data_IF_384164220764
#
_entry.id   IF_384164220764
#
_cell.length_a   1.000
_cell.length_b   1.000
_cell.length_c   1.000
_cell.angle_alpha   90.00
_cell.angle_beta   90.00
_cell.angle_gamma   90.00
#
_symmetry.space_group_name_H-M   'P 1'
#
loop_
_entity.id
_entity.type
_entity.pdbx_description
1 polymer ?
#
# COMPACT_ATOMS: atom_id res chain seq x y z
N UNK A 1 -5.55 27.11 -7.36
CA UNK A 1 -5.35 26.14 -6.57
C UNK A 1 -4.83 24.94 -7.12
N UNK A 2 -3.71 24.12 -7.50
CA UNK A 2 -3.85 23.29 -8.08
C UNK A 2 -3.47 21.47 -7.32
N UNK A 3 -4.34 21.11 -7.10
CA UNK A 3 -4.54 19.91 -6.58
C UNK A 3 -2.70 18.99 -7.00
N UNK A 4 -2.08 18.73 -5.89
CA UNK A 4 -0.84 17.80 -6.54
C UNK A 4 -1.45 16.51 -7.01
N UNK A 5 -1.42 16.08 -8.47
CA UNK A 5 -1.39 14.95 -8.88
C UNK A 5 -0.62 13.98 -7.82
N UNK A 6 -2.11 13.15 -7.70
CA UNK A 6 -1.37 11.92 -6.77
C UNK A 6 -0.43 10.87 -7.83
N UNK A 7 -0.43 10.63 -8.72
CA UNK A 7 0.41 10.05 -9.33
C UNK A 7 1.98 10.63 -9.42
N UNK A 8 2.43 11.84 -8.78
CA UNK A 8 3.77 12.29 -8.77
C UNK A 8 4.52 12.12 -7.57
N UNK A 9 4.32 11.49 -6.05
CA UNK A 9 4.96 10.55 -5.45
C UNK A 9 5.09 9.56 -5.44
N UNK A 10 5.75 8.59 -5.82
CA UNK A 10 6.49 7.58 -5.90
C UNK A 10 7.49 8.11 -5.66
N UNK A 11 8.16 8.36 -4.58
CA UNK A 11 9.65 8.59 -4.09
C UNK A 11 9.62 8.67 -2.46
N UNK A 12 10.18 7.27 -2.50
CA UNK A 12 11.73 7.07 -1.46
C UNK A 12 12.18 5.76 -1.91
N UNK A 13 12.80 5.52 -2.87
CA UNK A 13 13.30 3.88 -2.95
C UNK A 13 14.57 3.87 -2.26
N UNK A 14 14.23 3.05 -1.13
CA UNK A 14 15.39 2.17 -0.44
C UNK A 14 15.46 0.75 -1.28
N UNK A 15 16.23 0.82 -2.42
CA UNK A 15 16.77 -0.49 -3.02
C UNK A 15 16.98 -1.42 -1.65
N UNK A 16 15.50 -2.57 -2.04
CA UNK A 16 16.08 -3.75 -1.05
C UNK A 16 16.21 -4.87 -2.91
N UNK A 17 18.03 -5.42 -2.38
CA UNK A 17 18.56 -5.89 -3.45
C UNK A 17 18.45 -6.77 -3.87
N UNK A 18 18.06 -7.32 -5.11
CA UNK A 18 17.55 -8.23 -6.03
C UNK A 18 17.15 -9.52 -5.26
N UNK A 19 15.90 -10.16 -5.14
CA UNK A 19 15.48 -11.34 -4.60
C UNK A 19 15.05 -11.89 -5.84
N UNK A 20 15.34 -13.54 -6.46
CA UNK A 20 14.89 -13.77 -8.13
C UNK A 20 13.70 -14.05 -7.73
N UNK A 21 13.29 -13.31 -9.47
CA UNK A 21 11.65 -13.72 -10.08
C UNK A 21 11.04 -14.59 -9.44
N UNK A 22 9.81 -14.21 -8.22
CA UNK A 22 9.02 -15.20 -8.39
C UNK A 22 7.75 -13.77 -7.73
N UNK A 23 6.57 -14.65 -8.38
CA UNK A 23 4.98 -13.87 -9.45
C UNK A 23 4.94 -12.80 -8.08
N UNK A 24 4.91 -11.47 -8.87
CA UNK A 24 4.31 -10.74 -8.52
C UNK A 24 2.28 -10.36 -8.58
N UNK A 25 2.04 -11.60 -9.72
CA UNK A 25 0.71 -11.38 -10.51
C UNK A 25 -0.52 -10.90 -9.24
N UNK A 26 -0.19 -10.91 -7.85
CA UNK A 26 -0.99 -10.68 -7.37
C UNK A 26 -1.41 -8.91 -7.17
N UNK A 27 -0.33 -8.47 -7.39
CA UNK A 27 0.07 -6.72 -6.90
C UNK A 27 -1.25 -6.23 -8.23
N UNK A 28 -0.60 -6.91 -9.27
CA UNK A 28 -1.22 -6.31 -10.54
C UNK A 28 -2.61 -6.42 -10.72
N UNK A 29 -3.06 -7.64 -10.32
CA UNK A 29 -4.46 -8.02 -10.34
C UNK A 29 -5.84 -7.03 -9.27
N UNK A 30 -5.15 -7.03 -8.24
CA UNK A 30 -5.54 -5.89 -7.08
C UNK A 30 -6.11 -4.41 -7.69
N UNK A 31 -4.77 -3.87 -8.62
CA UNK A 31 -4.96 -3.08 -9.54
C UNK A 31 -5.96 -3.38 -10.33
N UNK A 32 -7.09 -4.52 -11.08
CA UNK A 32 -8.13 -3.98 -11.35
C UNK A 32 -9.14 -4.39 -10.84
N UNK A 33 -9.09 -5.10 -9.46
CA UNK A 33 -10.11 -4.62 -8.00
C UNK A 33 -10.09 -3.67 -7.46
N UNK A 34 -9.14 -2.54 -7.86
CA UNK A 34 -8.39 -1.40 -7.19
C UNK A 34 -9.92 -1.06 -5.86
N UNK A 35 -11.10 -0.59 -7.17
CA UNK A 35 -11.99 0.00 -6.71
C UNK A 35 -13.04 -0.58 -5.48
N UNK A 36 -13.11 -2.36 -5.30
CA UNK A 36 -13.86 -3.11 -4.72
C UNK A 36 -12.84 -3.00 -3.52
N UNK A 37 -11.38 -3.13 -3.44
CA UNK A 37 -10.54 -3.19 -2.04
C UNK A 37 -10.53 -2.13 -1.55
N UNK A 38 -11.16 -0.62 -2.33
CA UNK A 38 -10.82 0.63 -1.99
C UNK A 38 -12.66 0.78 -0.94
N UNK A 39 -13.49 0.24 -1.81
CA UNK A 39 -14.65 0.29 -0.84
C UNK A 39 -14.49 -0.94 0.26
N UNK A 40 -13.73 -1.84 0.33
CA UNK A 40 -14.05 -3.09 1.34
C UNK A 40 -12.46 -1.77 2.70
N UNK A 41 -11.90 -1.47 1.75
CA UNK A 41 -10.80 -0.28 3.13
C UNK A 41 -11.60 0.57 3.86
N UNK A 42 -12.50 1.39 3.15
CA UNK A 42 -13.12 2.48 3.36
C UNK A 42 -12.36 3.45 2.94
N UNK A 43 -11.30 3.67 1.74
CA UNK A 43 -10.60 4.59 1.75
C UNK A 43 -9.81 4.69 0.61
N UNK A 44 -9.82 5.61 -0.42
CA UNK A 44 -8.89 5.66 -1.51
C UNK A 44 -7.33 5.14 -1.16
N UNK A 45 -7.22 4.21 -1.86
CA UNK A 45 -5.26 3.61 -1.98
C UNK A 45 -4.57 4.56 -3.01
N UNK A 46 -3.81 4.74 -2.31
CA UNK A 46 -2.40 4.71 -3.82
C UNK A 46 -1.59 3.97 -3.90
N UNK A 47 -1.90 3.28 -5.49
CA UNK A 47 -1.45 2.42 -6.06
C UNK A 47 -0.08 2.87 -6.99
N UNK A 48 0.96 2.30 -6.54
CA UNK A 48 2.33 2.61 -7.11
C UNK A 48 2.60 1.25 -8.07
N UNK A 49 2.42 1.13 -9.31
CA UNK A 49 3.04 -0.29 -10.15
C UNK A 49 4.31 0.43 -10.32
N UNK A 50 5.10 -0.49 -10.67
CA UNK A 50 7.13 -0.42 -11.21
C UNK A 50 6.62 -1.31 -11.90
N UNK A 51 7.11 -0.64 -13.25
CA UNK A 51 6.91 -1.16 -14.67
C UNK A 51 8.41 -1.85 -14.52
N UNK A 52 9.51 -1.49 -13.71
CA UNK A 52 11.14 -2.38 -14.04
C UNK A 52 10.97 -3.87 -12.73
N UNK A 53 10.03 -3.64 -12.56
CA UNK A 53 10.07 -4.58 -11.10
C UNK A 53 8.43 -5.35 -11.00
N UNK A 54 8.34 -6.29 -11.52
CA UNK A 54 7.05 -6.50 -11.88
C UNK A 54 6.66 -7.00 -10.33
N UNK A 55 5.94 -5.91 -10.28
CA UNK A 55 5.36 -5.34 -8.58
C UNK A 55 4.41 -4.04 -8.84
N UNK A 56 3.47 -3.77 -7.83
CA UNK A 56 2.57 -2.68 -7.28
C UNK A 56 2.95 -2.52 -5.53
N UNK A 57 3.51 -1.44 -5.55
CA UNK A 57 3.29 -0.90 -4.30
C UNK A 57 1.90 -0.13 -3.94
N UNK A 58 0.81 -0.59 -2.56
CA UNK A 58 -0.32 -0.12 -2.39
C UNK A 58 0.14 0.67 -0.92
N UNK A 59 -0.47 1.79 -1.14
CA UNK A 59 -0.32 2.64 0.32
C UNK A 59 -1.27 3.86 0.64
N UNK A 60 -1.39 3.72 1.89
CA UNK A 60 -2.36 4.88 2.33
C UNK A 60 -1.81 6.18 3.59
N UNK A 61 -1.97 7.05 2.74
CA UNK A 61 -1.36 8.24 3.50
C UNK A 61 -2.09 8.96 4.84
N UNK A 62 -1.47 9.36 5.95
CA UNK A 62 -1.93 9.84 7.31
C UNK A 62 -1.74 10.73 7.76
N UNK A 63 -2.20 11.75 7.98
CA UNK A 63 -1.75 13.21 7.90
C UNK A 63 -1.02 12.97 9.69
N UNK A 64 0.37 13.86 9.92
CA UNK A 64 0.89 13.99 10.97
C UNK A 64 2.61 12.99 10.77
N UNK A 65 2.97 12.88 11.71
CA UNK A 65 3.95 12.31 11.83
C UNK A 65 4.76 12.56 12.88
N UNK A 66 6.79 12.65 12.92
CA UNK A 66 7.39 13.11 13.46
C UNK A 66 7.56 14.63 13.60
N UNK A 67 7.11 14.80 13.01
CA UNK A 67 7.06 16.28 12.75
C UNK A 67 5.71 17.22 13.56
N UNK A 68 4.80 16.49 13.84
CA UNK A 68 3.53 16.58 14.86
C UNK A 68 4.24 16.52 16.37
N UNK A 69 3.46 17.29 16.82
CA UNK A 69 3.60 18.05 18.38
C UNK A 69 3.60 16.88 18.68
N UNK A 70 4.22 16.14 20.00
CA UNK A 70 4.28 15.14 21.05
C UNK A 70 3.12 14.56 21.20
N UNK A 71 2.01 15.48 22.11
CA UNK A 71 0.60 15.22 22.63
C UNK A 71 -0.24 14.28 21.53
N UNK A 72 0.20 14.40 20.19
CA UNK A 72 -0.11 14.12 18.89
C UNK A 72 0.29 12.55 18.76
N UNK A 73 1.12 12.69 19.08
CA UNK A 73 1.71 11.22 18.45
C UNK A 73 0.74 10.00 19.02
N UNK A 74 0.37 9.85 20.06
CA UNK A 74 -0.49 8.50 20.40
C UNK A 74 -1.86 8.45 19.32
N UNK A 75 -2.67 9.56 19.22
CA UNK A 75 -3.40 9.62 18.47
C UNK A 75 -2.97 9.15 17.02
N UNK A 76 -1.93 9.82 16.34
CA UNK A 76 -1.66 9.46 14.98
C UNK A 76 -1.11 7.88 15.00
N UNK A 77 -0.41 7.19 16.06
CA UNK A 77 -0.25 5.99 16.43
C UNK A 77 -1.29 5.17 15.99
N UNK A 78 -2.62 4.97 16.73
CA UNK A 78 -4.26 4.76 16.56
C UNK A 78 -4.49 4.57 15.03
N UNK A 79 -4.64 5.71 14.27
CA UNK A 79 -4.92 5.53 13.24
C UNK A 79 -4.18 5.18 12.27
N UNK A 80 -2.60 4.87 12.50
CA UNK A 80 -1.64 4.13 11.58
C UNK A 80 -2.07 2.50 11.98
N UNK A 81 -2.18 2.54 13.34
CA UNK A 81 -2.93 0.95 13.84
C UNK A 81 -3.67 0.21 13.17
N UNK A 82 -5.06 1.52 13.15
CA UNK A 82 -6.26 1.17 12.89
C UNK A 82 -6.15 1.33 10.77
N UNK A 83 -5.42 1.37 10.46
CA UNK A 83 -5.50 1.52 8.76
C UNK A 83 -4.59 0.21 8.42
N UNK A 84 -3.38 -0.48 9.22
CA UNK A 84 -2.84 -1.81 9.05
C UNK A 84 -3.67 -2.58 9.21
N UNK A 85 -4.98 -2.63 10.19
CA UNK A 85 -5.42 -4.00 10.26
C UNK A 85 -6.46 -3.41 9.54
N UNK A 86 -7.43 -3.10 8.88
CA UNK A 86 -8.26 -2.65 7.75
C UNK A 86 -7.40 -2.93 6.61
N UNK A 87 -6.05 -2.56 6.11
CA UNK A 87 -5.18 -3.37 5.39
C UNK A 87 -4.92 -5.08 5.39
N UNK A 88 -4.44 -5.19 6.22
CA UNK A 88 -4.88 -6.82 6.73
C UNK A 88 -5.64 -7.70 6.66
N UNK A 89 -7.23 -6.96 7.00
CA UNK A 89 -8.56 -7.29 7.14
C UNK A 89 -8.46 -7.86 5.04
N UNK A 90 -8.27 -6.48 4.54
CA UNK A 90 -8.89 -6.86 2.93
C UNK A 90 -7.90 -7.63 2.24
N UNK A 91 -6.57 -7.62 2.97
CA UNK A 91 -5.45 -7.74 1.63
C UNK A 91 -4.87 -9.73 2.01
N UNK A 92 -5.51 -9.93 3.52
CA UNK A 92 -4.93 -11.19 3.97
C UNK A 92 -5.63 -12.44 3.39
N UNK A 93 -6.81 -11.90 2.87
CA UNK A 93 -7.51 -13.62 2.07
C UNK A 93 -6.94 -13.40 0.39
N UNK A 94 -6.63 -12.27 -0.43
CA UNK A 94 -6.07 -12.10 -1.07
C UNK A 94 -4.96 -12.92 -1.67
N UNK A 95 -3.75 -12.67 -0.38
CA UNK A 95 -2.62 -12.92 -0.58
C UNK A 95 -2.96 -15.03 -0.25
N UNK A 96 -3.47 -14.51 0.55
CA UNK A 96 -3.50 -16.33 1.12
C UNK A 96 -3.71 -17.15 -0.28
N UNK A 97 -5.15 -16.42 -0.83
CA UNK A 97 -5.25 -16.82 -2.34
C UNK A 97 -4.50 -17.52 -3.31
N UNK A 98 -2.99 -16.72 -3.09
CA UNK A 98 -1.73 -17.15 -4.51
C UNK A 98 -0.99 -18.11 -4.40
N UNK A 99 -0.66 -18.51 -5.21
CA UNK A 99 -0.35 -20.16 -5.62
C UNK A 99 1.04 -19.99 -4.93
N UNK A 100 1.01 -20.60 -4.03
CA UNK A 100 2.77 -20.80 -3.69
C UNK A 100 3.30 -21.43 -4.75
N UNK A 101 4.08 -20.43 -5.75
CA UNK A 101 5.26 -21.29 -6.52
C UNK A 101 5.66 -21.85 -5.43
N UNK A 102 5.80 -23.38 -5.96
CA UNK A 102 7.21 -23.94 -5.06
C UNK A 102 8.40 -23.23 -5.59
N UNK A 103 9.58 -23.50 -4.30
CA UNK A 103 10.89 -23.02 -4.78
C UNK A 103 11.53 -23.28 -5.82
#
# INVERSE_FOLDING_TARGET
>A
MASPNPAAMCGFDRHGRGQARTEHACLRSSVRAAEMIEAEFGAALDWCPMPEADACKVRYFIDGGYRSPEPQWPEIQDRMIDAMIRLDAVFRARVKALPLSAA
#
